data_IF_966099948668
#
_entry.id   IF_966099948668
#
_cell.length_a   1.000
_cell.length_b   1.000
_cell.length_c   1.000
_cell.angle_alpha   90.00
_cell.angle_beta   90.00
_cell.angle_gamma   90.00
#
_symmetry.space_group_name_H-M   'P 1'
#
loop_
_entity.id
_entity.type
_entity.pdbx_description
1 polymer ?
#
# COMPACT_ATOMS: atom_id res chain seq x y z
N UNK A 1 4.41 7.73 5.96
CA UNK A 1 4.56 9.27 6.03
C UNK A 1 3.18 10.10 6.28
N UNK A 2 2.56 9.58 7.13
CA UNK A 2 1.77 10.42 8.10
C UNK A 2 1.93 10.83 9.75
N UNK A 3 2.15 11.78 9.72
CA UNK A 3 2.78 12.83 11.10
C UNK A 3 1.48 13.03 11.94
N UNK A 4 1.43 12.83 13.06
CA UNK A 4 0.51 13.90 13.91
C UNK A 4 0.71 14.98 14.28
N UNK A 5 0.15 16.24 14.17
CA UNK A 5 0.05 17.27 14.92
C UNK A 5 -0.01 17.60 16.15
N UNK A 6 0.53 18.37 17.39
CA UNK A 6 0.19 18.32 18.55
C UNK A 6 -1.72 18.60 19.18
N UNK A 7 -2.42 19.25 17.78
CA UNK A 7 -3.88 19.26 17.71
C UNK A 7 -4.26 17.37 17.42
N UNK A 8 -3.52 16.72 17.33
CA UNK A 8 -4.03 15.17 16.66
C UNK A 8 -4.59 15.32 15.29
N UNK A 9 -3.94 16.27 14.10
CA UNK A 9 -4.16 16.16 13.46
C UNK A 9 -3.19 15.14 12.31
N UNK A 10 -3.95 14.08 11.42
CA UNK A 10 -3.41 13.25 10.76
C UNK A 10 -2.35 14.44 9.33
N UNK A 11 -1.20 14.56 8.91
CA UNK A 11 -1.12 15.29 8.18
C UNK A 11 0.15 14.49 7.21
N UNK A 12 -0.32 14.05 5.78
CA UNK A 12 0.55 13.29 4.63
C UNK A 12 2.03 14.37 4.68
N UNK A 13 3.41 13.38 4.88
CA UNK A 13 4.92 14.01 4.72
C UNK A 13 5.58 13.30 3.66
N UNK A 14 6.62 13.53 3.29
CA UNK A 14 7.64 12.78 2.92
C UNK A 14 7.18 12.61 1.03
N UNK A 15 7.27 13.36 0.59
CA UNK A 15 6.50 13.44 -1.02
C UNK A 15 7.75 13.93 -1.75
N UNK A 16 9.26 14.14 -1.55
CA UNK A 16 10.54 14.58 -1.83
C UNK A 16 11.06 13.36 -3.25
N UNK A 17 10.58 12.15 -2.60
CA UNK A 17 10.60 10.81 -3.25
C UNK A 17 9.72 10.58 -4.62
N UNK A 18 8.36 11.17 -4.34
CA UNK A 18 7.48 10.89 -5.62
C UNK A 18 7.68 11.63 -7.13
N UNK A 19 8.46 12.68 -6.98
CA UNK A 19 8.90 12.86 -8.50
C UNK A 19 9.86 12.77 -9.15
N UNK A 20 10.92 12.06 -9.11
CA UNK A 20 12.11 11.34 -9.67
C UNK A 20 11.48 10.05 -10.56
N UNK A 21 11.10 10.37 -11.65
CA UNK A 21 11.02 9.86 -12.53
C UNK A 21 12.26 9.02 -13.42
N UNK A 22 13.37 9.60 -13.27
CA UNK A 22 14.55 8.86 -13.64
C UNK A 22 15.67 8.72 -13.26
N UNK A 23 16.20 7.68 -12.35
CA UNK A 23 17.35 7.16 -11.76
C UNK A 23 17.24 5.65 -12.35
N UNK A 24 17.69 5.08 -13.44
CA UNK A 24 17.97 3.38 -13.63
C UNK A 24 17.23 2.85 -12.52
N UNK A 25 16.66 1.51 -12.76
CA UNK A 25 15.39 0.75 -12.57
C UNK A 25 16.22 -0.07 -11.12
N UNK A 26 17.39 0.13 -10.63
CA UNK A 26 18.12 -0.40 -8.76
C UNK A 26 18.03 1.11 -8.25
N UNK A 27 17.62 2.13 -8.58
CA UNK A 27 17.82 3.28 -7.40
C UNK A 27 16.32 3.66 -6.85
N UNK A 28 15.47 3.34 -7.72
CA UNK A 28 13.67 3.30 -7.44
C UNK A 28 12.97 1.86 -6.87
N UNK A 29 13.66 1.12 -6.99
CA UNK A 29 13.19 0.11 -6.28
C UNK A 29 13.70 -0.35 -5.03
N UNK A 30 14.92 0.23 -4.52
CA UNK A 30 15.29 0.17 -3.54
C UNK A 30 14.81 1.60 -2.52
N UNK A 31 15.35 2.48 -3.34
CA UNK A 31 14.09 3.37 -2.50
C UNK A 31 12.55 4.08 -2.03
N UNK A 32 11.82 3.21 -3.15
CA UNK A 32 10.02 3.29 -3.11
C UNK A 32 9.67 2.05 -2.84
N UNK A 33 10.13 1.47 -3.11
CA UNK A 33 10.01 -0.54 -2.47
C UNK A 33 10.57 -1.12 -1.57
N UNK A 34 11.84 -0.85 -1.39
CA UNK A 34 13.30 -1.39 -0.49
C UNK A 34 12.52 -0.78 1.11
N UNK A 35 11.99 0.14 0.89
CA UNK A 35 11.75 0.66 2.41
C UNK A 35 9.93 0.33 2.86
N UNK A 36 9.25 -0.11 1.44
CA UNK A 36 7.73 0.03 1.84
C UNK A 36 7.43 -1.07 1.29
N UNK A 37 8.38 -2.06 1.33
CA UNK A 37 7.79 -3.86 0.51
C UNK A 37 6.15 -4.35 1.23
N UNK A 38 5.83 -3.61 2.36
CA UNK A 38 4.49 -4.45 3.05
C UNK A 38 3.46 -3.15 2.23
N UNK A 39 3.69 -2.25 1.97
CA UNK A 39 2.42 -1.54 1.61
C UNK A 39 2.23 -1.25 0.23
N UNK A 40 3.28 -1.43 -0.46
CA UNK A 40 3.50 -1.42 -2.27
C UNK A 40 2.32 -2.80 -2.67
N UNK A 41 1.92 -2.07 -4.02
CA UNK A 41 0.98 -2.72 -4.63
C UNK A 41 2.02 -4.04 -5.86
N UNK A 42 0.72 -4.91 -5.98
CA UNK A 42 1.53 -5.91 -6.66
C UNK A 42 2.29 -5.99 -8.43
N UNK A 43 1.39 -4.57 -8.53
CA UNK A 43 2.17 -4.14 -10.28
C UNK A 43 3.29 -3.44 -10.05
N UNK A 44 3.76 -3.03 -9.01
CA UNK A 44 4.93 -2.20 -8.96
C UNK A 44 5.93 -3.79 -8.91
N UNK A 45 5.98 -4.14 -8.74
CA UNK A 45 6.74 -5.91 -8.44
C UNK A 45 6.71 -6.13 -10.06
N UNK A 46 6.45 -6.11 -10.87
CA UNK A 46 6.58 -6.50 -12.56
C UNK A 46 7.36 -5.42 -13.36
N UNK A 47 8.15 -6.43 -14.14
CA UNK A 47 9.05 -5.90 -14.95
C UNK A 47 8.23 -6.30 -16.58
N UNK A 48 8.40 -4.89 -16.75
CA UNK A 48 8.22 -4.77 -18.22
C UNK A 48 8.95 -5.76 -19.36
N UNK A 49 8.47 -6.03 -20.60
CA UNK A 49 9.39 -7.12 -21.50
C UNK A 49 10.48 -5.62 -21.97
N UNK A 50 10.30 -4.34 -21.81
CA UNK A 50 11.50 -3.82 -21.79
C UNK A 50 12.31 -3.30 -20.87
N UNK A 51 12.52 -3.77 -19.79
CA UNK A 51 12.84 -3.92 -18.60
C UNK A 51 12.71 -2.63 -18.03
N UNK A 52 11.43 -1.91 -18.34
CA UNK A 52 11.24 -0.85 -17.59
C UNK A 52 10.49 -1.25 -16.19
N UNK A 53 10.17 -0.57 -15.31
CA UNK A 53 9.42 -0.30 -14.16
C UNK A 53 8.06 0.25 -13.86
N UNK A 54 6.71 -0.20 -13.67
CA UNK A 54 5.96 0.18 -14.18
C UNK A 54 5.76 1.40 -13.28
N UNK A 55 5.20 2.40 -13.52
CA UNK A 55 4.88 4.06 -13.09
C UNK A 55 4.19 3.82 -11.63
N UNK A 56 4.26 4.73 -10.44
CA UNK A 56 3.32 4.71 -9.71
C UNK A 56 2.26 5.56 -10.10
N UNK A 57 0.71 4.98 -9.53
CA UNK A 57 -0.55 5.64 -9.87
C UNK A 57 -1.28 5.51 -9.26
N UNK A 58 -2.54 6.68 -8.70
CA UNK A 58 -3.55 6.70 -8.15
C UNK A 58 -3.40 5.42 -7.69
N UNK A 59 -4.16 4.19 -8.79
CA UNK A 59 -4.85 2.88 -7.88
C UNK A 59 -3.83 2.28 -6.80
N UNK A 60 -2.27 2.42 -7.45
CA UNK A 60 -0.97 2.48 -6.25
C UNK A 60 -1.00 2.67 -5.11
N UNK A 61 -1.51 4.23 -4.97
CA UNK A 61 -1.51 4.70 -4.16
C UNK A 61 -2.74 4.09 -3.19
N UNK A 62 -3.93 3.86 -3.88
CA UNK A 62 -5.70 3.63 -3.00
C UNK A 62 -5.19 1.58 -2.66
N UNK A 63 -3.87 0.70 -2.96
CA UNK A 63 -3.73 -0.38 -2.62
C UNK A 63 -2.59 0.41 -1.01
N UNK A 64 -1.80 1.26 -1.52
CA UNK A 64 -1.24 1.59 0.10
C UNK A 64 -1.74 1.76 1.26
N UNK A 65 -3.03 2.73 0.77
CA UNK A 65 -4.31 3.29 1.45
C UNK A 65 -4.68 2.15 2.44
N UNK A 66 -4.97 0.96 1.53
CA UNK A 66 -5.58 -0.02 2.12
C UNK A 66 -4.60 -0.41 3.47
N UNK A 67 -3.56 -0.38 2.90
CA UNK A 67 -2.48 -1.03 4.01
C UNK A 67 -2.17 -0.57 5.60
N UNK A 68 -2.13 0.93 4.65
CA UNK A 68 -2.26 2.29 5.75
C UNK A 68 -3.45 1.98 6.93
N UNK A 69 -4.90 1.85 6.30
CA UNK A 69 -5.78 1.45 7.04
C UNK A 69 -5.99 0.13 8.15
N UNK A 70 -5.59 -0.72 7.87
CA UNK A 70 -4.92 -2.09 8.10
C UNK A 70 -3.93 -2.01 9.72
N UNK A 71 -3.17 -0.75 9.05
CA UNK A 71 -1.89 -0.83 9.87
C UNK A 71 -2.73 0.21 11.02
N UNK A 72 -3.44 1.36 10.97
CA UNK A 72 -3.91 2.45 11.97
C UNK A 72 -5.13 1.47 13.10
N UNK A 73 -5.70 0.19 11.90
CA UNK A 73 -6.91 -0.24 12.93
C UNK A 73 -6.22 -1.38 13.72
N UNK A 74 -4.92 -1.88 13.20
CA UNK A 74 -4.41 -3.20 14.05
C UNK A 74 -3.40 -2.77 14.93
N UNK A 75 -2.47 -1.61 14.92
CA UNK A 75 -1.66 -1.08 15.19
C UNK A 75 -0.24 -1.99 14.87
N UNK A 76 -0.07 -2.69 13.65
CA UNK A 76 0.70 -3.94 13.08
C UNK A 76 0.81 -3.38 11.70
N UNK A 77 1.75 -3.59 10.93
CA UNK A 77 2.32 -3.16 9.64
C UNK A 77 1.18 -4.38 9.21
N UNK A 78 0.67 -4.33 7.37
CA UNK A 78 0.89 -5.56 6.88
C UNK A 78 1.75 -6.90 6.59
N UNK A 79 1.64 -7.91 7.05
CA UNK A 79 1.72 -9.14 6.85
C UNK A 79 2.81 -9.84 7.89
N UNK A 80 2.44 -8.55 9.30
CA UNK A 80 3.56 -8.56 10.02
C UNK A 80 4.04 -10.36 10.76
N UNK A 81 3.51 -10.90 10.13
CA UNK A 81 3.81 -12.49 10.63
C UNK A 81 4.16 -12.54 9.72
N UNK A 82 5.16 -12.21 8.79
CA UNK A 82 6.43 -12.43 7.59
C UNK A 82 7.70 -11.57 8.77
N UNK A 83 8.34 -12.38 8.83
CA UNK A 83 9.73 -12.18 9.10
C UNK A 83 10.94 -11.11 8.26
N UNK A 84 10.69 -11.36 6.94
CA UNK A 84 11.49 -11.09 5.74
C UNK A 84 10.65 -10.18 4.35
N UNK A 85 10.81 -9.69 4.10
CA UNK A 85 10.47 -8.80 3.21
C UNK A 85 10.35 -9.26 1.65
N UNK A 86 11.41 -10.73 1.26
CA UNK A 86 11.21 -11.50 0.35
C UNK A 86 10.01 -12.45 0.76
N UNK A 87 9.56 -12.55 1.75
CA UNK A 87 8.52 -13.39 2.14
C UNK A 87 7.11 -12.53 1.65
N UNK A 88 6.91 -11.13 1.97
CA UNK A 88 5.87 -10.44 1.80
C UNK A 88 6.20 -10.22 0.05
N UNK A 89 7.00 -10.18 -0.62
CA UNK A 89 6.97 -10.17 -2.21
C UNK A 89 6.53 -11.25 -2.54
N UNK A 90 7.27 -12.25 -2.12
CA UNK A 90 6.14 -13.43 -2.48
C UNK A 90 5.04 -14.07 -2.47
N UNK A 91 4.15 -13.53 -1.33
CA UNK A 91 3.38 -13.66 -0.95
C UNK A 91 2.11 -12.64 -1.47
N UNK A 92 2.71 -11.33 -1.81
CA UNK A 92 2.28 -10.40 -2.72
C UNK A 92 2.06 -10.86 -4.51
N UNK A 93 3.20 -11.25 -4.72
CA UNK A 93 3.69 -12.26 -6.12
C UNK A 93 2.17 -13.34 -6.26
N UNK A 94 1.43 -14.13 -5.37
CA UNK A 94 1.10 -15.02 -5.64
C UNK A 94 -0.75 -14.32 -5.35
N UNK A 95 -0.77 -13.27 -4.59
CA UNK A 95 -2.06 -12.70 -4.83
C UNK A 95 -2.59 -12.89 -3.39
N UNK A 96 -1.90 -13.29 -2.32
CA UNK A 96 -1.96 -13.78 -1.33
C UNK A 96 -2.09 -12.18 0.04
N UNK A 97 -3.42 -11.48 0.29
CA UNK A 97 -3.53 -10.39 0.82
C UNK A 97 -3.17 -10.99 2.75
N UNK A 98 -2.95 -9.40 3.37
CA UNK A 98 -2.86 -9.80 4.44
C UNK A 98 -3.75 -10.50 5.53
N UNK A 99 -3.76 -11.18 6.41
CA UNK A 99 -4.63 -11.58 7.36
C UNK A 99 -5.41 -10.21 8.16
N UNK A 100 -7.43 -10.51 8.12
CA UNK A 100 -7.38 -9.97 9.13
C UNK A 100 -7.21 -9.99 10.44
N UNK A 101 -6.68 -8.84 11.01
CA UNK A 101 -7.19 -8.82 12.61
C UNK A 101 -7.81 -9.21 13.51
N UNK A 102 -7.68 -9.86 14.41
CA UNK A 102 -8.52 -9.98 15.87
C UNK A 102 -8.96 -8.76 16.52
N UNK A 103 -9.28 -8.24 16.04
CA UNK A 103 -9.35 -6.50 16.46
C UNK A 103 -10.82 -6.05 16.30
N UNK A 104 -11.93 -5.82 17.62
CA UNK A 104 -12.81 -5.02 17.58
C UNK A 104 -13.44 -3.66 16.45
N UNK A 105 -12.17 -2.91 16.49
CA UNK A 105 -11.58 -2.16 15.40
C UNK A 105 -12.23 -2.54 13.96
N UNK A 106 -11.69 -3.44 13.67
CA UNK A 106 -11.57 -3.67 11.99
C UNK A 106 -12.56 -4.40 12.22
N UNK A 107 -14.56 -3.74 11.72
CA UNK A 107 -15.68 -3.64 11.26
C UNK A 107 -15.59 -4.77 10.02
N UNK A 108 -16.67 -5.56 10.12
CA UNK A 108 -16.92 -6.10 8.45
C UNK A 108 -17.07 -5.36 7.79
N UNK A 109 -17.54 -3.86 7.53
CA UNK A 109 -17.76 -2.89 6.47
C UNK A 109 -16.57 -2.35 6.11
N UNK A 110 -15.26 -2.03 7.38
CA UNK A 110 -13.72 -1.38 7.22
C UNK A 110 -13.02 -2.90 6.43
N UNK A 111 -13.29 -3.67 6.47
CA UNK A 111 -12.27 -5.42 5.96
C UNK A 111 -12.91 -5.23 4.66
N UNK A 112 -14.28 -4.86 4.41
CA UNK A 112 -14.94 -5.13 3.14
C UNK A 112 -13.79 -4.07 2.42
N UNK A 113 -14.34 -3.06 2.73
CA UNK A 113 -13.43 -1.66 2.14
C UNK A 113 -11.75 -1.89 2.06
N UNK A 114 -11.35 -2.35 3.00
CA UNK A 114 -9.72 -2.80 2.15
C UNK A 114 -9.42 -3.47 1.79
N UNK A 115 -10.18 -4.61 1.50
CA UNK A 115 -10.25 -5.92 0.66
C UNK A 115 -10.22 -4.98 -0.77
N UNK A 116 -11.09 -3.92 -1.05
CA UNK A 116 -11.09 -3.87 -1.85
C UNK A 116 -10.54 -2.85 -3.07
N UNK A 117 -9.85 -1.84 -1.65
CA UNK A 117 -8.33 -1.48 -2.00
C UNK A 117 -7.73 -2.41 -2.79
N UNK A 118 -7.04 -3.29 -2.00
CA UNK A 118 -6.47 -4.41 -2.61
C UNK A 118 -6.66 -5.61 -3.76
N UNK A 119 -7.80 -4.89 -4.17
CA UNK A 119 -8.22 -5.70 -5.66
C UNK A 119 -7.06 -5.94 -6.71
N UNK A 120 -7.24 -7.06 -6.91
CA UNK A 120 -5.77 -7.42 -7.85
C UNK A 120 -5.26 -6.66 -8.93
N UNK A 121 -6.78 -6.19 -9.97
CA UNK A 121 -6.55 -5.82 -11.29
C UNK A 121 -6.50 -3.87 -10.50
N UNK A 122 -5.65 -3.28 -10.81
CA UNK A 122 -5.79 -1.59 -10.33
C UNK A 122 -7.34 -1.02 -10.84
N UNK A 123 -7.60 -1.22 -11.55
CA UNK A 123 -8.88 -0.53 -11.92
C UNK A 123 -10.04 -0.93 -11.10
N UNK A 124 -10.50 -2.42 -10.75
CA UNK A 124 -10.98 -2.74 -9.67
C UNK A 124 -11.28 -2.08 -8.30
N UNK A 125 -10.16 -1.22 -7.95
CA UNK A 125 -10.28 -0.82 -7.14
C UNK A 125 -10.66 0.72 -7.09
N UNK A 126 -11.09 0.94 -5.37
CA UNK A 126 -11.83 2.61 -5.67
C UNK A 126 -11.01 3.57 -5.52
N UNK A 127 -11.70 4.65 -6.58
CA UNK A 127 -11.48 5.89 -6.81
C UNK A 127 -11.44 6.57 -5.37
N UNK A 128 -10.55 7.93 -5.68
CA UNK A 128 -10.11 8.78 -4.53
C UNK A 128 -11.33 9.14 -3.73
N UNK A 129 -12.38 9.33 -4.82
CA UNK A 129 -13.60 10.25 -4.62
C UNK A 129 -14.55 9.20 -3.39
N UNK A 130 -14.32 7.90 -3.79
CA UNK A 130 -15.09 7.12 -3.42
C UNK A 130 -14.49 6.75 -1.69
N UNK A 131 -13.29 6.65 -1.70
CA UNK A 131 -12.27 6.52 -0.69
C UNK A 131 -13.05 7.76 0.32
N UNK A 132 -12.95 8.63 -0.13
CA UNK A 132 -13.66 10.10 0.48
C UNK A 132 -14.63 9.87 1.42
N UNK A 133 -15.52 9.08 0.69
CA UNK A 133 -16.46 8.94 1.08
C UNK A 133 -17.19 7.59 2.12
N UNK A 134 -16.33 7.12 1.96
CA UNK A 134 -16.02 5.50 2.82
C UNK A 134 -15.23 5.77 4.05
N UNK A 135 -14.72 6.71 4.50
CA UNK A 135 -13.77 7.32 5.62
C UNK A 135 -14.64 8.13 6.24
N UNK A 136 -15.78 9.30 5.86
CA UNK A 136 -16.35 9.79 7.20
C UNK A 136 -17.40 9.05 8.00
#
# INVERSE_FOLDING_TARGET
NILITDEGKACLCDFGLSSITEFQGTSYLASTIGGNVRWAAPELYRINEDNSVPPVTSHSDIYSFGSVMLEVLSGHVPYSYLLRDAQVIIEVHKGVKPRRPKTALVTDQLWCFINLCWADDPTDRPDIEEVSKSVQ
#
